data_IF_793840732081
#
_entry.id   IF_793840732081
#
_cell.length_a   1.000
_cell.length_b   1.000
_cell.length_c   1.000
_cell.angle_alpha   90.00
_cell.angle_beta   90.00
_cell.angle_gamma   90.00
#
_symmetry.space_group_name_H-M   'P 1'
#
loop_
_entity.id
_entity.type
_entity.pdbx_description
1 polymer ?
#
# COMPACT_ATOMS: atom_id res chain seq x y z
N UNK A 1 -14.77 1.16 7.09
CA UNK A 1 -14.31 0.84 5.55
C UNK A 1 -14.05 -0.63 5.63
N UNK A 2 -14.68 -1.37 4.33
CA UNK A 2 -14.54 -2.93 3.99
C UNK A 2 -12.87 -3.01 3.88
N UNK A 3 -12.38 -3.77 4.37
CA UNK A 3 -11.16 -4.67 4.05
C UNK A 3 -10.46 -4.89 2.36
N UNK A 4 -11.26 -5.20 1.41
CA UNK A 4 -11.40 -5.17 -0.11
C UNK A 4 -11.48 -3.63 -0.49
N UNK A 5 -12.07 -2.65 -0.16
CA UNK A 5 -11.80 -1.41 -0.58
C UNK A 5 -10.59 -0.33 -0.13
N UNK A 6 -10.44 -1.04 0.67
CA UNK A 6 -9.12 -0.56 1.34
C UNK A 6 -7.89 -0.95 0.54
N UNK A 7 -8.00 -2.18 0.43
CA UNK A 7 -6.47 -3.16 -0.35
C UNK A 7 -6.94 -2.35 -1.68
N UNK A 8 -7.84 -1.78 -2.38
CA UNK A 8 -7.85 -1.61 -3.74
C UNK A 8 -7.78 -0.15 -3.82
N UNK A 9 -8.09 0.66 -2.69
CA UNK A 9 -7.63 2.08 -2.54
C UNK A 9 -5.98 2.54 -2.71
N UNK A 10 -5.43 1.23 -1.75
CA UNK A 10 -3.77 1.17 -1.60
C UNK A 10 -3.10 1.26 -2.97
N UNK A 11 -3.80 0.10 -3.83
CA UNK A 11 -3.37 0.14 -5.08
C UNK A 11 -3.10 1.15 -6.25
N UNK A 12 -4.56 1.73 -5.77
CA UNK A 12 -4.45 2.74 -6.81
C UNK A 12 -3.86 4.14 -6.57
N UNK A 13 -3.43 4.26 -5.04
CA UNK A 13 -2.29 5.29 -4.55
C UNK A 13 -1.11 5.33 -4.62
N UNK A 14 -0.51 3.83 -4.55
CA UNK A 14 0.74 3.36 -5.32
C UNK A 14 0.73 3.47 -6.69
N UNK A 15 0.22 3.54 -7.81
CA UNK A 15 0.15 3.51 -9.32
C UNK A 15 0.60 4.24 -9.71
N UNK A 16 0.83 5.69 -9.46
CA UNK A 16 1.75 6.63 -9.07
C UNK A 16 2.88 6.30 -9.67
N UNK A 17 3.74 5.32 -8.83
CA UNK A 17 4.92 4.95 -8.81
C UNK A 17 5.61 5.85 -7.75
N UNK A 18 5.57 6.48 -6.80
CA UNK A 18 6.11 7.41 -5.92
C UNK A 18 6.31 6.49 -4.69
N UNK A 19 7.36 6.78 -3.96
CA UNK A 19 7.64 6.48 -2.79
C UNK A 19 6.35 7.12 -1.29
N UNK A 20 5.57 6.01 -0.86
CA UNK A 20 4.82 6.59 0.26
C UNK A 20 4.87 5.72 1.72
N UNK A 21 5.42 6.26 2.41
CA UNK A 21 5.17 5.89 3.83
C UNK A 21 4.06 5.06 4.58
N UNK A 22 3.57 4.17 5.32
CA UNK A 22 2.49 3.49 5.83
C UNK A 22 2.10 4.86 6.62
N UNK A 23 2.62 5.94 7.08
CA UNK A 23 1.86 6.54 8.17
C UNK A 23 1.11 7.70 7.16
N UNK A 24 1.62 7.71 6.14
CA UNK A 24 1.06 8.63 4.66
C UNK A 24 -0.31 7.91 4.61
N UNK A 25 -0.50 6.57 4.67
CA UNK A 25 -1.29 5.92 3.91
C UNK A 25 -2.93 5.69 4.93
N UNK A 26 -1.66 5.47 6.18
CA UNK A 26 -2.71 5.41 7.61
C UNK A 26 -3.34 6.53 8.06
N UNK A 27 -2.87 7.55 7.38
CA UNK A 27 -3.74 9.40 8.12
C UNK A 27 -4.73 9.15 7.03
N UNK A 28 -4.37 8.82 5.27
CA UNK A 28 -5.05 9.37 3.97
C UNK A 28 -6.55 8.16 4.33
N UNK A 29 -6.08 6.99 5.06
CA UNK A 29 -7.45 6.16 4.98
C UNK A 29 -7.76 5.93 6.31
N UNK A 30 -7.47 6.41 7.37
CA UNK A 30 -8.00 6.73 8.66
C UNK A 30 -7.59 5.31 9.47
N UNK A 31 -6.54 4.47 9.47
CA UNK A 31 -6.06 3.02 9.87
C UNK A 31 -4.39 3.42 10.64
N UNK A 32 -4.34 2.75 11.48
CA UNK A 32 -2.85 2.19 12.04
C UNK A 32 -1.68 1.59 10.62
N UNK A 33 -0.63 2.36 11.20
CA UNK A 33 0.23 1.64 10.36
C UNK A 33 0.39 0.42 10.21
N UNK A 34 -0.10 -0.27 11.59
CA UNK A 34 0.04 -2.10 11.68
C UNK A 34 -1.03 -2.70 10.34
N UNK A 35 -2.13 -1.95 10.33
CA UNK A 35 -3.14 -2.07 9.31
C UNK A 35 -2.31 -1.85 8.20
N UNK A 36 -1.54 -0.81 7.64
CA UNK A 36 -1.19 -0.65 6.22
C UNK A 36 -0.37 -1.69 6.15
N UNK A 37 0.63 -1.84 7.25
CA UNK A 37 1.85 -3.27 7.02
C UNK A 37 1.18 -4.68 6.86
N UNK A 38 0.34 -5.07 7.49
CA UNK A 38 -0.73 -5.94 6.66
C UNK A 38 -0.92 -6.41 5.61
N UNK A 39 -1.81 -5.46 5.15
CA UNK A 39 -2.37 -4.73 4.19
C UNK A 39 -1.21 -4.89 3.05
N UNK A 40 -0.43 -4.08 2.88
CA UNK A 40 0.78 -4.52 1.79
C UNK A 40 1.28 -5.59 1.76
N UNK A 41 1.35 -6.33 3.07
CA UNK A 41 2.14 -7.82 2.83
C UNK A 41 1.26 -8.49 1.89
N UNK A 42 0.18 -8.67 2.75
CA UNK A 42 -1.47 -9.67 2.20
C UNK A 42 -1.28 -8.90 0.41
N UNK A 43 -1.03 -7.53 -0.32
CA UNK A 43 -1.00 -7.40 -1.64
C UNK A 43 0.28 -7.93 -2.03
N UNK A 44 1.35 -7.92 -1.41
CA UNK A 44 2.73 -8.43 -2.24
C UNK A 44 2.42 -10.03 -2.64
N UNK A 45 1.67 -11.03 -0.96
CA UNK A 45 1.04 -12.44 -1.26
C UNK A 45 0.61 -12.71 -2.74
N UNK A 46 -0.21 -11.92 -3.18
CA UNK A 46 -1.27 -12.12 -3.94
C UNK A 46 -0.70 -12.00 -5.34
N UNK A 47 1.10 -11.23 -5.43
CA UNK A 47 1.39 -10.61 -6.61
C UNK A 47 1.49 -9.22 -7.21
N UNK A 48 0.91 -8.49 -6.05
CA UNK A 48 0.78 -6.93 -6.25
C UNK A 48 2.19 -6.61 -6.67
N UNK A 49 2.77 -5.30 -7.76
CA UNK A 49 4.08 -5.26 -7.49
C UNK A 49 4.66 -4.21 -6.73
N UNK A 50 4.41 -4.39 -5.44
CA UNK A 50 4.59 -3.00 -4.44
C UNK A 50 5.62 -3.84 -3.94
N UNK A 51 7.05 -2.70 -3.88
CA UNK A 51 8.31 -2.63 -3.57
C UNK A 51 8.45 -1.88 -2.19
N UNK A 52 9.08 -1.94 -1.27
CA UNK A 52 9.45 -1.22 0.06
C UNK A 52 9.23 -1.98 1.25
N UNK A 53 9.49 -1.59 2.23
CA UNK A 53 9.86 -2.04 3.80
C UNK A 53 8.98 -1.20 4.60
N UNK A 54 8.99 -1.48 5.70
CA UNK A 54 8.08 -1.13 6.62
C UNK A 54 9.38 -0.05 7.32
N UNK A 55 9.02 1.42 7.89
CA UNK A 55 10.17 2.60 8.04
C UNK A 55 10.69 3.26 7.39
N UNK A 56 10.21 2.65 5.60
CA UNK A 56 10.89 3.58 4.60
C UNK A 56 9.59 3.94 3.69
N UNK A 57 8.64 2.89 3.37
CA UNK A 57 7.56 2.95 2.72
C UNK A 57 7.64 2.07 1.50
N UNK A 58 6.34 2.59 0.52
CA UNK A 58 6.41 1.66 -0.70
C UNK A 58 5.89 2.26 -1.84
N UNK A 59 6.31 1.72 -2.75
CA UNK A 59 5.68 1.87 -4.02
C UNK A 59 5.44 1.13 -5.23
N UNK A 60 4.62 1.25 -5.99
CA UNK A 60 4.53 0.16 -7.15
C UNK A 60 5.40 0.36 -7.81
N UNK A 61 5.86 -0.62 -9.12
CA UNK A 61 6.81 -1.18 -9.70
C UNK A 61 6.63 -0.46 -11.36
N UNK A 62 7.02 -0.02 -11.80
CA UNK A 62 6.98 0.19 -13.21
C UNK A 62 6.44 -0.76 -14.01
N UNK A 63 5.11 -0.41 -14.70
CA UNK A 63 5.20 -1.44 -15.61
C UNK A 63 3.51 -2.10 -15.39
N UNK A 64 3.30 -1.50 -13.88
CA UNK A 64 1.59 -2.18 -13.49
C UNK A 64 0.37 -1.82 -14.14
N UNK A 65 0.33 -2.10 -15.05
CA UNK A 65 -1.18 -1.53 -15.90
C UNK A 65 -2.57 -1.75 -15.92
#
# INVERSE_FOLDING_TARGET
>A
MRRADRLFQIVQHLRGGRLVTAQKLGTWLEVSERTIYRDIADLQSTGVPIDGEAGVGYMMREGFD
#
